data_IF_635112296761
#
_entry.id   IF_635112296761
#
_cell.length_a   1.000
_cell.length_b   1.000
_cell.length_c   1.000
_cell.angle_alpha   90.00
_cell.angle_beta   90.00
_cell.angle_gamma   90.00
#
_symmetry.space_group_name_H-M   'P 1'
#
loop_
_entity.id
_entity.type
_entity.pdbx_description
1 polymer ?
#
# COMPACT_ATOMS: atom_id res chain seq x y z
N UNK A 1 -10.86 12.42 -27.52
CA UNK A 1 -10.26 11.38 -27.93
C UNK A 1 -8.22 11.93 -27.34
N UNK A 2 -8.43 11.73 -26.44
CA UNK A 2 -7.31 12.33 -25.30
C UNK A 2 -6.85 12.04 -24.04
N UNK A 3 -7.21 10.44 -24.10
CA UNK A 3 -6.62 9.79 -22.74
C UNK A 3 -6.68 8.28 -22.64
N UNK A 4 -6.41 7.87 -24.25
CA UNK A 4 -5.42 6.62 -24.39
C UNK A 4 -3.73 6.86 -24.21
N UNK A 5 -3.09 8.06 -24.13
CA UNK A 5 -1.83 8.19 -24.17
C UNK A 5 -0.98 8.17 -22.75
N UNK A 6 -1.56 8.43 -21.73
CA UNK A 6 -1.02 8.30 -20.64
C UNK A 6 -0.85 7.16 -19.58
N UNK A 7 -1.91 6.58 -20.02
CA UNK A 7 -1.43 4.76 -19.51
C UNK A 7 -0.63 4.14 -19.48
N UNK A 8 0.61 4.47 -20.73
CA UNK A 8 1.62 3.67 -21.04
C UNK A 8 2.78 3.22 -21.33
N UNK A 9 3.30 4.71 -19.59
CA UNK A 9 4.95 4.69 -18.87
C UNK A 9 4.70 4.63 -17.85
N UNK A 10 4.01 4.40 -17.29
CA UNK A 10 3.92 3.12 -15.59
C UNK A 10 4.87 2.24 -15.46
N UNK A 11 6.10 2.34 -15.39
CA UNK A 11 6.83 1.04 -15.08
C UNK A 11 6.56 0.34 -13.97
N UNK A 12 6.12 -0.65 -13.79
CA UNK A 12 6.08 -1.77 -12.25
C UNK A 12 6.72 -2.91 -12.70
N UNK A 13 7.73 -2.87 -11.40
CA UNK A 13 7.90 -1.66 -10.57
C UNK A 13 8.71 -0.81 -10.71
N UNK A 14 8.77 0.31 -9.64
CA UNK A 14 9.33 1.39 -9.94
C UNK A 14 10.22 1.49 -10.18
N UNK A 15 11.60 2.15 -11.18
CA UNK A 15 12.98 2.19 -11.83
C UNK A 15 13.84 2.45 -10.28
N UNK A 16 13.41 2.93 -9.12
CA UNK A 16 14.15 2.95 -7.93
C UNK A 16 13.59 1.00 -7.09
N UNK A 17 13.25 0.53 -7.80
CA UNK A 17 12.46 -0.79 -6.53
C UNK A 17 13.69 -2.12 -6.52
N UNK A 18 14.55 -1.66 -7.88
CA UNK A 18 15.56 -3.18 -7.30
C UNK A 18 16.40 -2.19 -6.20
N UNK A 19 16.41 -1.31 -6.69
CA UNK A 19 17.61 -0.35 -5.92
C UNK A 19 17.13 -0.60 -4.01
N UNK A 20 15.96 -0.05 -3.49
CA UNK A 20 15.04 -0.38 -2.77
C UNK A 20 15.18 -2.04 -1.63
N UNK A 21 15.01 -2.85 -2.84
CA UNK A 21 15.59 -3.99 -2.45
C UNK A 21 16.53 -4.95 -2.28
N UNK A 22 17.42 -4.46 -2.81
CA UNK A 22 19.06 -4.14 -2.38
C UNK A 22 19.39 -3.32 -1.22
N UNK A 23 18.73 -2.53 -0.86
CA UNK A 23 18.88 -1.70 0.88
C UNK A 23 18.35 -2.90 1.33
N UNK A 24 17.26 -3.22 1.64
CA UNK A 24 16.26 -4.31 2.44
C UNK A 24 17.13 -5.41 2.87
N UNK A 25 18.00 -6.10 1.63
CA UNK A 25 18.86 -7.57 1.54
C UNK A 25 20.29 -6.99 2.23
N UNK A 26 20.28 -5.56 2.56
CA UNK A 26 21.87 -5.19 3.06
C UNK A 26 21.26 -5.39 4.96
N UNK A 27 19.63 -4.97 4.78
CA UNK A 27 19.21 -4.91 6.03
C UNK A 27 19.00 -6.32 7.02
N UNK A 28 18.96 -7.07 6.31
CA UNK A 28 18.66 -8.26 6.87
C UNK A 28 19.39 -9.03 8.09
N UNK A 29 18.77 -9.24 9.50
CA UNK A 29 19.31 -9.23 10.24
C UNK A 29 19.00 -8.04 11.58
N UNK A 30 18.90 -6.48 10.76
CA UNK A 30 18.58 -5.35 11.11
C UNK A 30 16.99 -5.28 12.02
N UNK A 31 16.72 -4.87 12.96
CA UNK A 31 15.41 -4.73 13.60
C UNK A 31 14.78 -3.39 12.53
N UNK A 32 13.52 -3.68 12.06
CA UNK A 32 12.74 -2.85 10.78
C UNK A 32 11.36 -2.15 11.54
N UNK A 33 10.90 -1.17 10.71
CA UNK A 33 9.57 -0.75 11.78
C UNK A 33 8.67 -0.86 9.78
N UNK A 34 7.56 -0.90 10.23
CA UNK A 34 6.34 -1.19 9.02
C UNK A 34 5.71 -0.13 8.98
N UNK A 35 4.89 0.14 7.89
CA UNK A 35 3.75 1.05 7.20
C UNK A 35 3.32 0.21 6.53
N UNK A 36 2.42 -0.50 7.01
CA UNK A 36 1.53 -1.33 6.25
C UNK A 36 0.44 -1.21 5.74
N UNK A 37 0.01 -1.39 4.25
CA UNK A 37 -1.28 -0.89 3.59
C UNK A 37 -2.14 -2.48 3.59
N UNK A 38 -3.59 -1.68 4.72
CA UNK A 38 -4.56 -2.71 4.58
C UNK A 38 -5.07 -2.72 3.71
N UNK A 39 -5.92 -3.25 2.63
CA UNK A 39 -6.82 -3.39 1.64
C UNK A 39 -8.13 -3.69 2.83
N UNK A 40 -8.84 -3.12 3.11
CA UNK A 40 -9.84 -2.72 3.47
C UNK A 40 -11.62 -2.69 2.53
N UNK A 41 -12.42 -3.26 2.62
CA UNK A 41 -13.72 -3.89 1.76
C UNK A 41 -14.16 -2.29 1.16
N UNK A 42 -13.68 -0.86 1.77
CA UNK A 42 -14.00 -0.12 1.26
C UNK A 42 -13.06 1.02 1.08
N UNK A 43 -11.87 0.63 1.51
CA UNK A 43 -10.87 1.54 1.51
C UNK A 43 -9.59 0.95 2.08
N UNK A 44 -8.41 1.73 1.62
CA UNK A 44 -6.87 1.26 2.08
C UNK A 44 -6.87 2.05 3.12
N UNK A 45 -6.57 1.02 4.23
CA UNK A 45 -5.95 1.35 5.48
C UNK A 45 -4.71 1.46 5.60
N UNK A 46 -4.05 2.43 6.53
CA UNK A 46 -2.56 2.56 6.84
C UNK A 46 -2.27 1.83 8.00
N UNK A 47 -1.69 1.07 8.30
CA UNK A 47 -1.36 0.51 9.85
C UNK A 47 0.39 1.42 9.94
N UNK A 48 0.15 2.23 10.86
CA UNK A 48 1.50 2.19 11.39
C UNK A 48 1.92 1.41 12.93
N UNK A 49 3.12 0.69 12.06
CA UNK A 49 3.62 -0.10 13.72
C UNK A 49 5.05 0.90 14.31
N UNK A 50 5.07 0.58 15.53
CA UNK A 50 5.69 1.31 16.29
C UNK A 50 6.81 -0.22 17.12
N UNK A 51 6.50 -0.69 16.73
CA UNK A 51 6.44 -2.18 17.16
C UNK A 51 8.04 -2.77 15.87
N UNK A 52 9.38 -2.89 16.60
CA UNK A 52 10.25 -3.27 15.57
C UNK A 52 10.52 -4.94 15.27
N UNK A 53 10.45 -5.05 14.10
CA UNK A 53 10.32 -6.46 13.84
C UNK A 53 11.80 -7.15 13.65
N UNK A 54 12.62 -8.01 13.29
CA UNK A 54 13.89 -8.26 12.77
C UNK A 54 13.44 -8.56 11.76
N UNK A 55 14.29 -8.46 10.42
CA UNK A 55 14.49 -8.21 9.17
C UNK A 55 14.89 -10.04 9.03
N UNK A 56 14.07 -10.54 8.64
CA UNK A 56 14.67 -12.13 8.64
C UNK A 56 15.58 -12.62 7.21
N UNK A 57 14.39 -12.52 6.32
CA UNK A 57 15.17 -12.40 4.38
C UNK A 57 14.16 -11.57 3.69
N UNK A 58 14.73 -11.03 2.30
CA UNK A 58 13.91 -10.89 1.25
C UNK A 58 13.90 -11.66 0.01
N UNK A 59 12.55 -12.32 0.25
CA UNK A 59 12.35 -13.53 -1.11
C UNK A 59 11.69 -13.15 -2.36
N UNK A 60 11.75 -13.90 -3.26
CA UNK A 60 11.36 -13.85 -4.41
C UNK A 60 10.09 -14.43 -4.28
N UNK A 61 8.68 -12.95 -4.63
CA UNK A 61 7.25 -13.69 -4.59
C UNK A 61 7.39 -14.41 -5.62
N UNK A 62 6.35 -16.28 -5.77
CA UNK A 62 6.15 -16.67 -7.04
C UNK A 62 5.30 -16.51 -7.87
N UNK A 63 4.81 -15.18 -7.61
CA UNK A 63 3.44 -14.95 -8.46
C UNK A 63 3.13 -13.63 -8.09
N UNK A 64 4.10 -12.83 -8.74
CA UNK A 64 3.82 -11.18 -8.60
C UNK A 64 2.87 -10.46 -9.58
N UNK A 65 1.57 -9.81 -9.27
CA UNK A 65 0.38 -9.44 -9.67
C UNK A 65 0.13 -7.70 -9.57
N UNK A 66 0.47 -6.92 -10.84
CA UNK A 66 0.18 -5.69 -10.42
C UNK A 66 -1.17 -5.11 -10.39
N UNK A 67 -1.97 -6.03 -11.30
CA UNK A 67 -3.32 -5.41 -10.83
C UNK A 67 -4.08 -5.66 -9.28
N UNK A 68 -3.47 -6.82 -8.66
CA UNK A 68 -3.71 -7.28 -7.54
C UNK A 68 -2.84 -6.33 -6.01
N UNK A 69 -1.87 -5.53 -6.68
CA UNK A 69 -0.61 -5.45 -5.96
C UNK A 69 -0.03 -6.09 -5.20
N UNK A 70 0.61 -7.14 -5.41
CA UNK A 70 1.30 -8.08 -5.22
C UNK A 70 3.15 -8.02 -6.09
N UNK A 71 3.67 -7.25 -5.24
CA UNK A 71 5.09 -6.87 -5.77
C UNK A 71 5.85 -8.21 -6.17
N UNK A 72 7.48 -8.39 -7.16
CA UNK A 72 8.27 -8.79 -7.06
C UNK A 72 9.01 -9.84 -5.98
N UNK A 73 8.53 -9.39 -4.89
CA UNK A 73 9.57 -9.89 -3.12
C UNK A 73 8.20 -9.85 -1.82
N UNK A 74 8.95 -10.44 -1.17
CA UNK A 74 8.34 -10.40 0.18
C UNK A 74 9.54 -10.23 0.95
N UNK A 75 9.20 -9.66 2.10
CA UNK A 75 10.01 -9.69 3.38
C UNK A 75 9.28 -10.86 4.40
N UNK A 76 10.60 -11.82 5.32
CA UNK A 76 10.39 -12.63 6.18
C UNK A 76 10.62 -11.59 7.34
N UNK A 77 10.18 -11.90 8.78
CA UNK A 77 9.59 -11.55 9.80
C UNK A 77 10.34 -12.28 10.94
N UNK A 78 10.87 -11.99 12.15
CA UNK A 78 11.11 -12.99 13.32
C UNK A 78 9.97 -13.61 14.07
N UNK A 79 8.36 -12.78 13.74
CA UNK A 79 7.34 -13.57 14.50
C UNK A 79 6.67 -14.61 12.98
N UNK A 80 7.44 -14.41 12.23
CA UNK A 80 7.04 -15.78 11.15
C UNK A 80 5.98 -15.01 10.47
N UNK A 81 6.15 -13.61 10.10
CA UNK A 81 4.94 -13.58 9.09
C UNK A 81 5.94 -13.21 7.84
N UNK A 82 5.50 -13.38 6.73
CA UNK A 82 5.52 -13.26 5.33
C UNK A 82 4.56 -11.94 4.58
N UNK A 83 4.97 -11.14 4.54
CA UNK A 83 4.25 -9.61 3.77
C UNK A 83 5.21 -9.70 2.60
N UNK A 84 4.39 -9.71 1.44
CA UNK A 84 4.54 -9.13 0.29
C UNK A 84 4.78 -7.81 -0.04
N UNK A 85 5.90 -7.05 -0.43
CA UNK A 85 6.25 -5.55 -0.56
C UNK A 85 4.95 -4.79 -1.17
N UNK A 86 4.35 -5.20 -2.07
CA UNK A 86 3.15 -4.38 -2.29
C UNK A 86 2.24 -4.38 -1.32
N UNK A 87 2.59 -4.34 -0.47
CA UNK A 87 1.18 -4.60 1.23
C UNK A 87 2.06 -3.88 1.76
N UNK A 88 3.30 -2.70 1.65
CA UNK A 88 4.10 -2.22 2.09
C UNK A 88 4.07 -0.48 1.73
N UNK A 89 3.78 0.12 2.41
CA UNK A 89 3.68 1.91 1.77
C UNK A 89 5.60 1.99 2.49
N UNK A 90 5.87 1.75 3.28
CA UNK A 90 7.37 2.16 4.07
C UNK A 90 8.17 0.88 4.79
N UNK A 91 9.11 1.09 4.79
CA UNK A 91 10.44 0.40 5.30
C UNK A 91 11.24 1.23 6.03
N UNK A 92 11.58 1.36 7.21
CA UNK A 92 12.42 2.41 7.97
C UNK A 92 13.31 1.18 8.89
N UNK A 93 14.43 1.63 9.20
CA UNK A 93 15.54 1.64 10.34
C UNK A 93 15.53 2.85 11.50
N UNK A 94 16.04 2.20 12.59
CA UNK A 94 16.04 3.02 13.94
C UNK A 94 14.74 4.10 14.13
N UNK A 95 13.94 4.68 13.34
CA UNK A 95 12.79 5.40 14.01
C UNK A 95 11.57 4.81 12.90
N UNK A 96 10.18 4.77 13.80
CA UNK A 96 9.33 4.55 13.02
C UNK A 96 8.29 5.67 12.75
N UNK A 97 8.70 6.69 13.06
CA UNK A 97 7.84 8.00 12.81
C UNK A 97 9.05 8.85 12.59
N UNK A 98 8.77 9.89 11.06
CA UNK A 98 9.28 10.83 10.52
C UNK A 98 10.98 10.37 10.92
N UNK A 99 11.46 9.38 9.62
CA UNK A 99 12.54 9.02 9.09
C UNK A 99 13.48 9.71 8.27
N UNK A 100 14.37 9.77 9.15
CA UNK A 100 15.46 10.62 7.56
C UNK A 100 15.30 9.92 6.72
N UNK A 101 15.80 10.30 5.44
CA UNK A 101 15.85 9.85 4.30
C UNK A 101 16.60 8.76 4.19
N UNK A 102 17.76 8.77 4.40
CA UNK A 102 19.14 7.59 4.52
C UNK A 102 18.62 6.30 5.16
N UNK A 103 17.41 6.55 6.61
CA UNK A 103 16.77 5.52 7.39
C UNK A 103 15.79 4.80 6.63
N UNK A 104 15.42 5.35 5.33
CA UNK A 104 14.14 4.62 4.61
C UNK A 104 14.61 3.32 3.53
N UNK A 105 14.59 2.42 3.72
CA UNK A 105 15.15 0.97 3.22
C UNK A 105 14.03 1.03 1.74
N UNK A 106 12.52 0.97 1.90
CA UNK A 106 11.76 0.67 1.01
C UNK A 106 10.34 1.93 1.37
N UNK A 107 9.91 2.75 -0.13
CA UNK A 107 9.07 3.25 0.27
C UNK A 107 8.06 3.03 -1.54
N UNK A 108 6.78 2.59 -1.14
CA UNK A 108 6.10 2.19 -2.40
C UNK A 108 5.43 3.41 -2.98
N UNK A 109 6.32 3.81 -4.10
CA UNK A 109 5.52 4.90 -4.83
C UNK A 109 4.48 4.77 -5.86
N UNK A 110 4.09 3.45 -6.31
CA UNK A 110 3.25 3.48 -7.31
C UNK A 110 1.60 3.19 -6.83
N UNK A 111 1.30 2.62 -5.23
CA UNK A 111 0.36 2.92 -4.53
C UNK A 111 0.18 4.12 -4.05
N UNK A 112 1.26 5.52 -3.56
CA UNK A 112 0.98 6.71 -3.17
C UNK A 112 0.32 7.21 -4.39
N UNK A 113 0.96 7.20 -5.63
CA UNK A 113 0.21 8.05 -6.74
C UNK A 113 -1.08 7.63 -6.57
N UNK A 114 -1.47 5.92 -6.87
CA UNK A 114 -3.16 5.87 -6.98
C UNK A 114 -4.16 6.04 -5.79
N UNK A 115 -3.48 6.48 -4.74
CA UNK A 115 -3.86 6.87 -3.26
C UNK A 115 -3.93 8.58 -3.30
N UNK A 116 -3.04 9.60 -4.04
CA UNK A 116 -3.35 10.79 -4.37
C UNK A 116 -3.48 11.65 -5.27
N UNK A 117 -3.38 10.69 -6.74
CA UNK A 117 -4.27 10.85 -7.92
C UNK A 117 -5.63 10.12 -7.82
N UNK A 118 -6.31 9.45 -6.78
CA UNK A 118 -7.77 9.20 -6.92
C UNK A 118 -8.15 10.77 -6.31
N UNK A 119 -8.30 11.34 -7.39
CA UNK A 119 -9.38 12.68 -7.33
C UNK A 119 -10.80 12.09 -7.12
N UNK A 120 -11.06 11.41 -6.50
CA UNK A 120 -12.79 11.19 -5.57
C UNK A 120 -12.84 12.63 -5.05
N UNK A 121 -12.95 13.18 -5.74
CA UNK A 121 -13.67 14.94 -4.92
C UNK A 121 -14.41 14.33 -4.00
N UNK A 122 -13.76 14.75 -3.34
CA UNK A 122 -14.68 14.76 -1.83
C UNK A 122 -15.65 16.27 -1.90
N UNK A 123 -16.60 15.89 -2.62
CA UNK A 123 -17.70 16.86 -2.62
C UNK A 123 -19.00 16.85 -1.98
N UNK A 124 -19.10 17.90 -1.67
CA UNK A 124 -20.36 17.42 -0.56
C UNK A 124 -21.19 16.58 -1.11
N UNK A 125 -21.64 16.47 -2.47
CA UNK A 125 -22.62 15.23 -2.72
C UNK A 125 -22.16 13.99 -2.33
N UNK A 126 -20.71 13.78 -2.49
CA UNK A 126 -20.19 12.53 -2.58
C UNK A 126 -19.69 11.64 -1.05
N UNK A 127 -19.87 13.29 -0.45
CA UNK A 127 -19.85 12.75 0.73
C UNK A 127 -20.90 12.23 1.87
N UNK A 128 -22.13 13.29 1.18
CA UNK A 128 -23.67 12.95 1.70
C UNK A 128 -23.94 11.50 1.33
N UNK A 129 -23.62 11.64 0.05
CA UNK A 129 -24.42 10.18 -0.72
C UNK A 129 -24.07 8.74 -0.07
N UNK A 130 -22.48 9.20 0.39
CA UNK A 130 -21.78 8.02 1.16
C UNK A 130 -22.09 8.13 2.59
N UNK A 131 -22.42 8.96 2.80
CA UNK A 131 -22.47 9.12 4.46
C UNK A 131 -24.24 8.03 4.86
N UNK A 132 -25.05 9.01 4.16
CA UNK A 132 -26.40 7.81 4.21
C UNK A 132 -26.18 6.05 3.83
N UNK A 133 -25.24 5.91 2.42
CA UNK A 133 -25.39 4.52 2.60
C UNK A 133 -24.83 3.96 3.89
N UNK A 134 -23.57 4.42 4.83
CA UNK A 134 -22.90 3.53 5.50
C UNK A 134 -23.96 3.80 6.99
N UNK A 135 -24.66 4.76 7.17
CA UNK A 135 -25.96 5.04 7.80
C UNK A 135 -26.98 4.03 7.70
N UNK A 136 -27.36 3.73 6.50
CA UNK A 136 -27.93 2.78 6.37
C UNK A 136 -27.63 1.55 6.59
N UNK A 137 -26.84 0.55 6.22
CA UNK A 137 -26.24 -0.18 6.70
C UNK A 137 -25.69 -0.47 8.22
N UNK A 138 -25.72 0.75 8.66
CA UNK A 138 -25.20 0.58 10.77
C UNK A 138 -27.19 0.67 11.13
N UNK A 139 -28.27 1.06 10.41
CA UNK A 139 -29.55 0.97 10.65
C UNK A 139 -30.39 -0.09 10.01
N UNK A 140 -29.40 -1.10 9.30
CA UNK A 140 -30.18 -2.35 9.11
C UNK A 140 -30.41 -2.12 7.26
N UNK A 141 -30.80 -0.84 7.03
CA UNK A 141 -31.15 -0.68 5.54
C UNK A 141 -30.24 -1.69 4.24
N UNK A 142 -30.53 -2.49 3.57
CA UNK A 142 -29.81 -3.39 2.39
C UNK A 142 -29.12 -2.79 1.61
N UNK A 143 -28.53 -2.40 0.94
CA UNK A 143 -27.91 -1.53 0.13
C UNK A 143 -28.32 -1.84 -1.22
N UNK A 144 -28.90 -1.12 -1.78
CA UNK A 144 -29.51 -1.16 -3.08
C UNK A 144 -28.90 -1.47 -4.25
N UNK A 145 -28.33 -2.49 -4.63
CA UNK A 145 -27.49 -2.75 -5.80
C UNK A 145 -27.71 -1.83 -7.12
N UNK A 146 -29.10 -1.24 -7.29
CA UNK A 146 -29.50 -0.66 -8.80
C UNK A 146 -28.82 1.02 -8.53
N UNK A 147 -28.61 1.43 -7.21
CA UNK A 147 -27.48 2.77 -7.34
C UNK A 147 -26.21 2.85 -7.28
N UNK A 148 -25.50 2.04 -7.67
CA UNK A 148 -23.97 1.65 -8.04
C UNK A 148 -24.06 1.49 -9.68
N UNK A 149 -24.45 2.79 -10.06
CA UNK A 149 -23.65 2.76 -12.12
C UNK A 149 -23.51 4.42 -11.92
N UNK A 150 -22.01 4.33 -11.82
CA UNK A 150 -21.61 5.18 -13.05
C UNK A 150 -19.86 5.07 -12.08
#
# INVERSE_FOLDING_TARGET
MAFERQERERIWPSADYSQQVERLRRSIGSEIYLVELKPEDIHMGIRYSDTPFELIDVLEFPRPDPARGLAPHLILLDDGRGINLGRIARITIDTPYSPPVENILYQESFLMDRLLLRERRLSEASIAERSKLLLGCFLGNRIDKRLTRE
#
